data_IF_808500762907
#
_entry.id   IF_808500762907
#
_cell.length_a   1.000
_cell.length_b   1.000
_cell.length_c   1.000
_cell.angle_alpha   90.00
_cell.angle_beta   90.00
_cell.angle_gamma   90.00
#
_symmetry.space_group_name_H-M   'P 1'
#
loop_
_entity.id
_entity.type
_entity.pdbx_description
1 polymer ?
#
# COMPACT_ATOMS: atom_id res chain seq x y z
N UNK A 1 8.51 13.71 -5.69
CA UNK A 1 8.22 12.22 -5.50
C UNK A 1 9.53 11.56 -4.64
N UNK A 2 8.57 10.78 -3.80
CA UNK A 2 9.56 9.95 -2.86
C UNK A 2 9.47 8.03 -3.52
N UNK A 3 10.07 7.60 -4.29
CA UNK A 3 10.25 6.58 -4.48
C UNK A 3 10.79 5.67 -3.58
N UNK A 4 10.99 4.50 -2.44
CA UNK A 4 11.39 3.61 -1.84
C UNK A 4 11.03 2.67 -1.39
N UNK A 5 11.36 1.75 -0.86
CA UNK A 5 11.60 0.15 0.14
C UNK A 5 10.96 0.60 1.19
N UNK A 6 10.03 -0.19 1.96
CA UNK A 6 9.92 0.00 3.28
C UNK A 6 9.78 -1.07 3.64
N UNK A 7 10.23 -1.20 4.63
CA UNK A 7 9.53 -2.51 5.69
C UNK A 7 8.53 -2.35 6.34
N UNK A 8 7.24 -3.12 6.53
CA UNK A 8 6.13 -3.38 7.01
C UNK A 8 6.24 -4.08 7.87
N UNK A 9 4.65 -4.53 8.85
CA UNK A 9 4.34 -5.78 9.41
C UNK A 9 3.41 -6.58 8.96
N UNK A 10 3.16 -6.40 7.61
CA UNK A 10 2.05 -6.94 6.80
C UNK A 10 2.55 -8.10 6.27
N UNK A 11 2.21 -9.45 6.37
CA UNK A 11 2.36 -10.96 5.63
C UNK A 11 2.43 -10.46 3.85
N UNK A 12 2.74 -11.06 3.57
CA UNK A 12 3.04 -10.58 1.77
C UNK A 12 1.58 -10.85 1.13
N UNK A 13 1.56 -10.26 0.33
CA UNK A 13 0.14 -9.89 -0.38
C UNK A 13 -0.24 -8.26 -0.79
N UNK A 14 -1.29 -8.27 -1.63
CA UNK A 14 -2.03 -7.07 -2.09
C UNK A 14 -2.99 -6.79 -1.29
N UNK A 15 -2.80 -5.28 -0.79
CA UNK A 15 -3.23 -4.66 -0.12
C UNK A 15 -4.03 -3.03 -0.51
N UNK A 16 -5.10 -2.78 -0.39
CA UNK A 16 -5.62 -1.57 -0.63
C UNK A 16 -5.18 0.01 0.38
N UNK A 17 -4.64 0.26 -0.85
CA UNK A 17 -4.00 2.12 -0.18
C UNK A 17 -5.81 3.03 -0.07
N UNK A 18 -6.02 2.68 1.22
CA UNK A 18 -7.49 3.20 1.90
C UNK A 18 -6.90 5.04 1.56
N UNK A 19 -5.50 5.95 1.89
CA UNK A 19 -5.58 7.04 1.72
C UNK A 19 -5.89 7.65 0.60
N UNK A 20 -5.94 6.59 -0.50
CA UNK A 20 -6.08 7.31 -2.05
C UNK A 20 -7.96 6.79 -2.54
N UNK A 21 -7.86 5.15 -2.31
CA UNK A 21 -8.91 4.43 -2.64
C UNK A 21 -10.25 5.26 -2.36
N UNK A 22 -11.20 4.51 -2.92
CA UNK A 22 -12.86 5.38 -2.62
C UNK A 22 -13.06 4.33 -1.31
N UNK A 23 -14.10 5.06 -0.56
CA UNK A 23 -14.65 3.73 0.48
C UNK A 23 -16.09 2.27 -0.22
N UNK A 24 -14.82 1.36 -0.57
CA UNK A 24 -15.56 0.34 -0.85
C UNK A 24 -15.13 -0.33 -1.78
N UNK A 25 -14.07 0.14 -2.75
CA UNK A 25 -13.64 0.71 -4.20
C UNK A 25 -12.45 0.70 -4.07
N UNK A 26 -11.31 -0.65 -4.32
CA UNK A 26 -10.02 -0.50 -4.21
C UNK A 26 -9.20 -0.37 -5.68
N UNK A 27 -10.05 -0.24 -6.86
CA UNK A 27 -9.69 -0.59 -8.37
C UNK A 27 -8.79 0.29 -8.60
N UNK A 28 -7.32 -0.06 -9.05
CA UNK A 28 -6.34 0.49 -9.31
C UNK A 28 -5.39 1.03 -8.12
N UNK A 29 -6.05 0.98 -6.84
CA UNK A 29 -4.97 1.64 -5.62
C UNK A 29 -4.21 0.85 -5.12
N UNK A 30 -3.56 -0.52 -5.16
CA UNK A 30 -3.46 -1.38 -5.03
C UNK A 30 -1.68 -1.04 -4.56
N UNK A 31 -1.30 -1.65 -3.33
CA UNK A 31 0.21 -1.86 -3.12
C UNK A 31 0.28 -3.40 -2.97
N UNK A 32 1.46 -3.84 -3.48
CA UNK A 32 2.19 -5.69 -3.11
C UNK A 32 3.17 -5.61 -1.78
N UNK A 33 2.94 -5.68 -1.30
CA UNK A 33 3.85 -6.09 0.06
C UNK A 33 4.25 -7.60 -0.06
N UNK A 34 5.77 -7.96 -0.18
CA UNK A 34 6.14 -8.96 -0.55
C UNK A 34 5.89 -10.42 0.48
N UNK A 35 6.75 -11.38 0.54
CA UNK A 35 6.40 -12.60 1.49
C UNK A 35 7.86 -11.71 2.59
N UNK A 36 8.88 -11.10 2.24
CA UNK A 36 9.34 -10.77 2.99
C UNK A 36 9.23 -9.40 4.06
N UNK A 37 7.91 -9.04 3.53
CA UNK A 37 7.31 -8.22 4.22
C UNK A 37 7.50 -6.71 4.08
N UNK A 38 8.14 -6.47 3.09
CA UNK A 38 8.10 -5.26 2.07
C UNK A 38 7.61 -4.85 0.95
N UNK A 39 7.37 -3.43 1.07
CA UNK A 39 6.57 -2.97 -0.40
C UNK A 39 7.43 -1.67 -0.81
N UNK A 40 7.12 -2.07 -1.71
CA UNK A 40 8.42 -1.05 -2.73
C UNK A 40 7.13 0.35 -3.32
N UNK A 41 7.46 1.27 -2.81
CA UNK A 41 6.09 2.39 -3.15
C UNK A 41 6.66 3.51 -4.02
N UNK A 42 5.75 4.29 -4.66
CA UNK A 42 6.22 5.88 -5.21
C UNK A 42 4.98 6.26 -4.85
N UNK A 43 5.52 7.54 -3.76
CA UNK A 43 4.66 8.40 -3.45
C UNK A 43 4.58 10.09 -4.10
N UNK A 44 3.51 10.75 -4.44
CA UNK A 44 4.42 11.83 -5.32
C UNK A 44 4.39 12.69 -3.74
N UNK A 45 5.15 14.15 -3.90
CA UNK A 45 5.11 15.35 -3.26
C UNK A 45 3.66 15.62 -2.63
N UNK A 46 3.47 15.53 -0.88
CA UNK A 46 2.28 15.62 -0.68
C UNK A 46 1.29 14.83 -0.43
N UNK A 47 1.32 13.90 -0.89
CA UNK A 47 0.73 12.45 -1.07
C UNK A 47 1.17 11.48 0.43
N UNK A 48 0.06 10.45 0.93
CA UNK A 48 -0.26 9.50 1.47
C UNK A 48 -0.28 8.13 1.12
N UNK A 49 0.27 7.07 1.84
CA UNK A 49 -0.08 6.01 1.71
C UNK A 49 -0.80 5.66 2.99
N UNK A 50 -1.46 4.55 3.18
CA UNK A 50 -2.32 3.54 4.60
C UNK A 50 -2.57 2.47 3.56
N UNK A 51 -2.18 1.64 4.64
CA UNK A 51 -2.59 0.21 4.42
C UNK A 51 -2.61 -0.53 5.79
N UNK A 52 -3.28 -1.50 6.28
CA UNK A 52 -3.82 -2.43 6.99
C UNK A 52 -4.31 -3.57 6.82
N UNK A 53 -4.23 -4.50 7.72
CA UNK A 53 -4.63 -6.03 7.64
C UNK A 53 -5.65 -6.45 7.05
N UNK A 54 -6.98 -5.55 7.15
CA UNK A 54 -8.27 -5.76 6.69
C UNK A 54 -8.45 -5.05 5.77
N UNK A 55 -7.56 -4.40 4.53
CA UNK A 55 -7.12 -3.77 3.63
C UNK A 55 -6.71 -5.16 2.54
N UNK A 56 -6.59 -5.78 2.97
CA UNK A 56 -6.34 -7.08 1.87
C UNK A 56 -7.41 -7.14 0.85
N UNK A 57 -6.82 -7.17 -0.73
CA UNK A 57 -7.84 -7.66 -1.38
C UNK A 57 -7.55 -9.05 -2.30
#
# INVERSE_FOLDING_TARGET
ELSRTFATSLPGGTYCNVAAAAPGDCAGNTVEVGDDGKAEVTLPAKGALALHADAKE
#
